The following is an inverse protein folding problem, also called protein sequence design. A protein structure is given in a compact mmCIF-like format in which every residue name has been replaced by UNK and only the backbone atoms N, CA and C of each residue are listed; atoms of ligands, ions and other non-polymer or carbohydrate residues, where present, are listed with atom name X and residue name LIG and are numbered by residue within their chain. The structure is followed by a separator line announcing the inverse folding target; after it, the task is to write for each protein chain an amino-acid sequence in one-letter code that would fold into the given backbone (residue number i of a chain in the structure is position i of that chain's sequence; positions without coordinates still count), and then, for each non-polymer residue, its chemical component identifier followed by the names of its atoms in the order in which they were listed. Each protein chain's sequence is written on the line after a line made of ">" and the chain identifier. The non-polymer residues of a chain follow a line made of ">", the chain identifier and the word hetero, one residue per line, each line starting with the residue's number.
data_IF_490729321102
#
_entry.id   IF_490729321102
#
_cell.length_a   1.000
_cell.length_b   1.000
_cell.length_c   1.000
_cell.angle_alpha   90.00
_cell.angle_beta   90.00
_cell.angle_gamma   90.00
#
_symmetry.space_group_name_H-M   'P 1'
#
loop_
_entity.id
_entity.type
_entity.pdbx_description
1 polymer ?
#
# COMPACT_ATOMS: atom_id res chain seq x y z
N UNK A 1 38.16 -13.91 0.88
CA UNK A 1 36.73 -13.08 0.26
C UNK A 1 36.20 -12.40 1.23
N UNK A 2 35.89 -10.32 0.96
CA UNK A 2 34.73 -10.24 1.32
C UNK A 2 33.33 -10.64 0.87
N UNK A 3 32.69 -10.94 2.11
CA UNK A 3 31.24 -11.31 1.75
C UNK A 3 30.20 -9.94 1.18
N UNK A 4 29.76 -10.36 -0.05
CA UNK A 4 28.97 -9.12 -1.28
C UNK A 4 27.88 -8.28 0.66
N UNK A 5 27.88 -7.40 0.57
CA UNK A 5 26.83 -6.92 1.20
C UNK A 5 25.47 -7.15 1.15
N UNK A 6 24.23 -7.31 1.65
CA UNK A 6 22.67 -7.63 1.13
C UNK A 6 22.41 -5.89 0.63
N UNK A 7 22.22 -6.51 -0.69
CA UNK A 7 21.49 -5.84 -1.37
C UNK A 7 20.06 -4.98 -0.38
N UNK A 8 19.93 -3.78 -0.63
CA UNK A 8 18.84 -3.27 -0.06
C UNK A 8 17.58 -3.73 -0.79
N UNK A 9 16.56 -4.27 0.43
CA UNK A 9 15.44 -4.74 -0.02
C UNK A 9 14.36 -3.64 -0.68
N UNK A 10 13.59 -3.08 -1.92
CA UNK A 10 13.28 -2.29 -2.26
C UNK A 10 11.89 -2.20 -1.56
N UNK A 11 11.37 -0.83 -1.14
CA UNK A 11 9.67 -0.64 -0.60
C UNK A 11 8.84 -1.73 -1.62
N UNK A 12 8.01 -1.77 -0.72
CA UNK A 12 6.86 -2.73 -1.05
C UNK A 12 5.86 -1.72 -1.49
N UNK A 13 4.85 -1.64 -2.29
CA UNK A 13 3.34 0.02 -2.61
C UNK A 13 2.75 -1.03 -3.29
N UNK A 14 1.79 -0.70 -3.20
CA UNK A 14 0.50 -0.62 -3.70
C UNK A 14 -0.20 0.60 -4.49
N UNK A 15 0.20 1.52 -5.68
CA UNK A 15 -0.07 2.66 -6.21
C UNK A 15 -1.45 2.16 -7.49
N UNK A 16 -1.58 3.67 -7.30
CA UNK A 16 -2.94 3.85 -8.64
C UNK A 16 -3.89 2.72 -8.92
N UNK A 17 -4.22 2.15 -9.82
CA UNK A 17 -4.86 0.97 -10.42
C UNK A 17 -3.90 -0.36 -9.97
N UNK A 18 -3.71 -0.78 -8.60
CA UNK A 18 -3.04 -0.81 -7.68
C UNK A 18 -2.30 -1.97 -8.30
N UNK A 19 -1.34 -1.32 -8.95
CA UNK A 19 -0.34 -1.60 -9.07
C UNK A 19 0.47 -2.64 -8.02
N UNK A 20 0.55 -3.65 -7.55
CA UNK A 20 1.39 -4.20 -6.61
C UNK A 20 2.54 -4.64 -6.32
N UNK A 21 3.87 -3.64 -6.07
CA UNK A 21 5.09 -4.62 -5.60
C UNK A 21 5.25 -4.69 -4.60
N UNK A 22 5.52 -6.29 -4.83
CA UNK A 22 5.81 -7.31 -3.39
C UNK A 22 6.95 -7.26 -2.62
N UNK A 23 7.65 -7.70 -1.55
CA UNK A 23 8.70 -7.59 -0.74
C UNK A 23 9.70 -8.53 -1.83
N UNK A 24 8.99 -9.51 -2.76
CA UNK A 24 9.70 -10.70 -2.94
C UNK A 24 9.73 -10.20 -4.98
N UNK A 25 9.50 -8.76 -4.95
CA UNK A 25 9.22 -8.43 -6.45
C UNK A 25 8.49 -8.31 -7.05
N UNK A 26 7.45 -9.01 -7.24
CA UNK A 26 6.31 -9.38 -7.94
C UNK A 26 5.54 -8.50 -8.14
N UNK A 27 4.73 -8.09 -9.35
CA UNK A 27 4.12 -7.42 -9.80
C UNK A 27 2.77 -8.08 -9.90
N UNK A 28 1.37 -7.66 -10.06
CA UNK A 28 0.25 -8.13 -10.08
C UNK A 28 -0.82 -6.50 -9.90
N UNK A 29 -2.00 -7.14 -10.72
CA UNK A 29 -3.25 -5.87 -10.64
C UNK A 29 -4.12 -6.31 -9.16
N UNK A 30 -4.72 -5.92 -8.70
CA UNK A 30 -5.52 -6.16 -7.35
C UNK A 30 -7.29 -6.03 -8.33
N UNK A 31 -7.84 -7.57 -8.28
CA UNK A 31 -8.85 -7.74 -8.74
C UNK A 31 -9.46 -7.91 -7.77
N UNK A 32 -9.37 -8.31 -6.14
CA UNK A 32 -10.34 -8.43 -5.11
C UNK A 32 -10.29 -7.29 -4.66
N UNK A 33 -12.02 -7.18 -4.57
CA UNK A 33 -12.42 -5.78 -3.45
C UNK A 33 -12.55 -6.16 -2.19
N UNK A 34 -13.09 -4.88 -1.24
CA UNK A 34 -13.38 -5.19 0.22
C UNK A 34 -11.74 -4.92 1.00
N UNK A 35 -12.28 -5.12 2.43
CA UNK A 35 -11.08 -5.49 3.16
C UNK A 35 -9.90 -6.49 3.08
N UNK A 36 -9.12 -6.65 2.57
CA UNK A 36 -7.96 -7.17 2.68
C UNK A 36 -6.58 -6.85 3.55
N UNK A 37 -6.03 -7.41 3.62
CA UNK A 37 -4.23 -8.19 4.98
C UNK A 37 -3.19 -7.48 3.50
N UNK A 38 -2.63 -6.35 3.35
CA UNK A 38 -1.70 -6.19 2.70
C UNK A 38 -0.03 -6.26 3.40
N UNK A 39 -0.07 -5.62 4.24
CA UNK A 39 1.13 -6.38 5.41
C UNK A 39 0.49 -7.02 6.88
N UNK A 40 1.46 -8.07 7.05
CA UNK A 40 1.17 -8.49 8.37
C UNK A 40 2.16 -9.01 8.98
N UNK A 41 3.21 -8.94 10.24
CA UNK A 41 4.33 -9.49 10.73
C UNK A 41 4.71 -9.52 12.03
N UNK A 42 4.32 -10.73 12.59
CA UNK A 42 4.93 -12.03 11.80
C UNK A 42 3.42 -12.32 10.89
N UNK A 43 4.09 -13.22 9.32
CA UNK A 43 3.01 -13.75 8.81
C UNK A 43 2.33 -14.50 9.48
N UNK A 44 0.81 -14.31 9.58
CA UNK A 44 -0.12 -15.42 10.87
C UNK A 44 -0.39 -16.50 10.21
N UNK A 45 0.35 -17.40 11.69
CA UNK A 45 0.28 -18.76 11.32
C UNK A 45 -0.20 -18.95 12.84
N UNK A 46 -1.78 -18.44 13.22
CA UNK A 46 -2.56 -18.81 14.37
C UNK A 46 -1.98 -18.58 15.83
N UNK A 47 -2.51 -17.24 15.98
CA UNK A 47 -2.48 -16.96 17.57
C UNK A 47 -1.64 -15.90 18.24
N UNK A 48 -0.52 -15.38 17.77
CA UNK A 48 0.67 -14.59 17.41
C UNK A 48 -0.04 -12.97 17.55
N UNK A 49 0.12 -12.48 17.77
CA UNK A 49 0.07 -10.43 18.29
C UNK A 49 0.92 -10.08 17.14
N UNK A 50 -0.30 -9.34 15.96
CA UNK A 50 0.78 -8.54 15.09
C UNK A 50 1.77 -7.48 15.27
N UNK A 51 2.81 -7.72 14.91
CA UNK A 51 4.05 -6.64 15.47
C UNK A 51 3.24 -5.47 14.32
N UNK A 52 3.20 -5.71 13.13
CA UNK A 52 2.81 -4.77 12.51
C UNK A 52 1.24 -5.14 11.84
N UNK A 53 0.34 -4.76 11.82
CA UNK A 53 -1.02 -5.53 10.45
C UNK A 53 -1.51 -4.41 9.77
N UNK A 54 -1.04 -3.90 8.83
CA UNK A 54 -1.81 -3.15 7.51
C UNK A 54 -2.71 -3.75 6.81
N UNK A 55 -3.88 -3.30 6.79
CA UNK A 55 -5.20 -3.76 5.57
C UNK A 55 -5.68 -2.74 5.08
N UNK A 56 -6.28 -2.66 3.96
CA UNK A 56 -6.96 -2.27 3.02
C UNK A 56 -8.20 -2.32 2.45
N UNK A 57 -9.47 -1.14 2.66
CA UNK A 57 -10.48 -1.66 1.72
C UNK A 57 -10.45 -1.16 -0.10
N UNK A 58 -9.96 -2.03 -0.30
CA UNK A 58 -10.00 -1.93 -2.05
C UNK A 58 -11.24 -1.54 -2.44
N UNK A 59 -11.67 -1.17 -3.29
CA UNK A 59 -12.91 -0.32 -4.57
C UNK A 59 -12.55 -0.03 -5.81
N UNK A 60 -14.13 -0.14 -6.15
CA UNK A 60 -13.49 -0.42 -7.92
C UNK A 60 -13.50 1.14 -8.36
N UNK A 61 -13.02 1.30 -9.37
CA UNK A 61 -13.08 2.76 -10.08
C UNK A 61 -14.17 2.32 -10.80
N UNK A 62 -15.24 3.25 -10.31
CA UNK A 62 -16.51 3.33 -11.50
C UNK A 62 -17.68 1.75 -11.58
N UNK A 63 -18.25 1.72 -12.29
CA UNK A 63 -19.83 0.65 -12.28
C UNK A 63 -18.41 -0.81 -13.11
N UNK A 64 -17.94 -0.38 -14.54
CA UNK A 64 -17.14 -1.44 -15.20
C UNK A 64 -16.79 -2.88 -14.36
N UNK A 65 -17.04 -4.13 -14.79
CA UNK A 65 -16.23 -5.17 -14.69
C UNK A 65 -15.03 -5.19 -14.82
N UNK A 66 -14.04 -4.41 -15.73
CA UNK A 66 -12.86 -4.44 -15.92
C UNK A 66 -12.11 -2.65 -15.27
N UNK A 67 -12.64 -1.99 -14.62
CA UNK A 67 -12.08 -1.31 -14.05
C UNK A 67 -11.11 -1.26 -13.30
N UNK A 68 -10.46 -0.24 -12.93
CA UNK A 68 -9.11 -0.15 -12.09
C UNK A 68 -9.96 -0.16 -10.61
N UNK A 69 -9.34 -1.00 -9.68
CA UNK A 69 -9.34 -1.09 -7.97
C UNK A 69 -8.24 0.41 -7.49
N UNK A 70 -8.79 0.61 -6.34
CA UNK A 70 -7.70 1.43 -5.67
C UNK A 70 -8.25 1.54 -4.27
N UNK A 71 -7.25 2.04 -3.45
CA UNK A 71 -7.57 1.71 -2.05
C UNK A 71 -8.37 3.02 -1.89
N UNK A 72 -9.49 2.80 -0.98
CA UNK A 72 -10.44 3.52 -0.45
C UNK A 72 -9.90 3.97 1.31
N UNK A 73 -9.36 3.12 2.03
CA UNK A 73 -9.29 3.43 3.53
C UNK A 73 -8.05 2.34 3.92
N UNK A 74 -7.20 3.00 5.24
CA UNK A 74 -6.04 2.14 5.46
C UNK A 74 -5.97 2.16 7.01
N UNK A 75 -5.97 0.88 7.35
CA UNK A 75 -5.91 0.70 8.62
C UNK A 75 -4.38 -0.29 9.31
N UNK A 76 -4.18 0.72 10.20
CA UNK A 76 -2.72 0.17 10.92
C UNK A 76 -2.57 0.27 12.20
N UNK A 77 -2.23 -1.17 12.83
CA UNK A 77 -2.19 -1.50 14.15
C UNK A 77 -0.62 -2.48 14.56
N UNK A 78 -1.28 -2.93 15.68
CA UNK A 78 0.24 -3.94 15.72
C UNK A 78 0.94 -3.60 16.90
N UNK A 79 1.59 -4.53 18.13
CA UNK A 79 2.12 -4.03 18.75
C UNK A 79 3.75 -3.31 18.82
N UNK A 80 4.02 -2.90 17.57
CA UNK A 80 4.88 -1.98 17.07
C UNK A 80 4.49 -0.43 17.96
N UNK A 81 2.96 -0.37 17.26
CA UNK A 81 2.42 0.69 17.25
C UNK A 81 2.25 1.06 18.49
N UNK A 82 2.61 0.89 19.40
CA UNK A 82 2.53 0.44 21.04
C UNK A 82 0.65 0.15 21.45
N UNK A 83 0.15 -0.45 20.40
CA UNK A 83 -1.59 -0.83 20.21
C UNK A 83 -2.22 0.36 19.92
N UNK A 84 -1.50 1.10 19.00
CA UNK A 84 -2.16 2.32 18.71
C UNK A 84 -2.81 1.79 17.24
N UNK A 85 -4.03 2.56 17.00
CA UNK A 85 -4.82 1.89 15.82
C UNK A 85 -4.96 3.23 14.92
N UNK A 86 -4.43 3.16 13.83
CA UNK A 86 -4.14 4.46 12.93
C UNK A 86 -4.95 4.07 11.59
N UNK A 87 -5.78 5.10 11.73
CA UNK A 87 -7.44 4.68 10.34
C UNK A 87 -7.03 6.09 9.15
N UNK A 88 -6.89 5.77 7.82
CA UNK A 88 -6.75 6.84 7.25
C UNK A 88 -7.72 6.62 5.96
N UNK A 89 -9.05 7.44 5.69
CA UNK A 89 -9.57 7.25 4.80
C UNK A 89 -9.33 8.36 3.69
N UNK A 90 -9.85 8.43 2.39
CA UNK A 90 -9.51 8.96 1.03
C UNK A 90 -10.76 9.99 1.20
N UNK A 91 -10.63 10.82 0.75
CA UNK A 91 -11.39 12.19 0.48
C UNK A 91 -10.90 13.84 -0.24
N UNK A 92 -11.76 14.59 -1.16
CA UNK A 92 -11.13 15.70 -1.48
C UNK A 92 -11.33 16.42 -0.70
N UNK A 93 -9.99 17.49 -0.17
CA UNK A 93 -9.76 18.26 1.03
C UNK A 93 -11.05 19.26 0.53
N UNK A 94 -11.40 19.52 -0.44
CA UNK A 94 -12.41 20.64 -1.07
C UNK A 94 -13.71 20.23 -1.21
N UNK A 95 -14.19 18.75 -0.23
CA UNK A 95 -15.13 18.12 -0.44
C UNK A 95 -15.72 18.31 1.16
N UNK A 96 -17.39 17.72 1.14
CA UNK A 96 -17.59 17.03 2.46
C UNK A 96 -17.08 16.26 3.21
N UNK A 97 -16.85 15.29 2.88
CA UNK A 97 -15.98 14.19 3.43
C UNK A 97 -14.53 13.78 3.09
N UNK A 98 -13.77 15.03 3.88
CA UNK A 98 -12.00 15.20 3.11
C UNK A 98 -11.16 14.08 3.57
N UNK A 99 -10.19 13.94 2.84
CA UNK A 99 -9.23 13.14 3.42
C UNK A 99 -9.31 12.85 4.86
N UNK A 100 -9.07 12.09 5.98
CA UNK A 100 -9.14 12.10 7.36
C UNK A 100 -8.10 11.38 7.94
N UNK A 101 -7.75 11.48 8.92
CA UNK A 101 -6.80 10.35 9.97
C UNK A 101 -7.82 10.15 11.12
N UNK A 102 -7.79 8.73 11.79
CA UNK A 102 -8.55 8.63 13.03
C UNK A 102 -7.56 7.77 13.58
N UNK A 103 -7.23 8.57 14.94
CA UNK A 103 -5.99 7.57 16.32
C UNK A 103 -6.94 7.06 17.09
N UNK A 104 -6.68 6.07 17.32
CA UNK A 104 -7.25 4.97 18.56
C UNK A 104 -9.45 5.28 18.92
N UNK A 105 -9.62 5.57 17.43
CA UNK A 105 -10.65 5.47 17.56
C UNK A 105 -11.84 6.39 17.74
N UNK A 106 -10.43 8.02 18.23
CA UNK A 106 -10.80 8.92 18.47
C UNK A 106 -11.87 9.81 17.20
N UNK A 107 -11.98 11.44 17.08
CA UNK A 107 -12.40 12.11 16.36
C UNK A 107 -11.83 12.52 15.01
N UNK A 108 -12.34 11.98 13.81
CA UNK A 108 -11.67 12.21 12.47
C UNK A 108 -10.93 13.44 12.68
N UNK A 109 -9.28 14.11 12.49
CA UNK A 109 -8.59 14.91 12.04
C UNK A 109 -8.43 15.10 10.57
N UNK A 110 -8.07 16.17 10.38
CA UNK A 110 -7.76 16.97 9.18
C UNK A 110 -6.59 17.51 8.96
N UNK A 111 -6.02 17.56 7.64
CA UNK A 111 -4.67 18.08 7.70
C UNK A 111 -4.50 19.57 7.60
N UNK A 112 -3.59 20.04 8.10
CA UNK A 112 -3.57 21.42 8.45
C UNK A 112 -2.56 22.05 6.88
N UNK A 113 -3.81 22.99 6.66
CA UNK A 113 -3.06 23.66 4.97
C UNK A 113 -1.87 24.87 5.32
N UNK A 114 -1.31 24.87 6.84
CA UNK A 114 -0.43 25.90 6.72
C UNK A 114 1.34 25.39 7.49
N UNK A 115 0.89 23.83 7.57
CA UNK A 115 2.17 23.23 8.28
C UNK A 115 2.01 21.82 8.12
N UNK A 116 3.02 20.87 8.67
CA UNK A 116 3.20 19.49 8.93
C UNK A 116 1.50 19.64 10.60
N UNK A 117 1.02 18.65 9.85
CA UNK A 117 -0.12 18.21 10.81
C UNK A 117 0.64 16.68 12.04
N UNK A 118 0.89 17.08 13.03
CA UNK A 118 1.22 16.19 13.96
C UNK A 118 -0.14 15.41 14.46
N UNK A 119 -0.58 13.88 13.99
CA UNK A 119 -1.74 13.20 14.82
C UNK A 119 -1.36 12.17 16.19
N UNK A 120 0.13 11.70 16.06
CA UNK A 120 0.89 11.13 17.20
C UNK A 120 2.30 11.20 17.27
N UNK A 121 2.86 11.16 17.86
CA UNK A 121 3.92 11.24 18.56
C UNK A 121 4.14 11.37 20.00
N UNK A 122 4.37 9.57 20.20
CA UNK A 122 4.81 8.97 21.32
C UNK A 122 4.91 7.47 21.44
N UNK A 123 5.79 7.08 22.35
CA UNK A 123 6.13 5.68 22.37
C UNK A 123 7.27 5.33 20.94
N UNK A 124 7.88 6.21 20.21
CA UNK A 124 8.56 5.86 19.11
C UNK A 124 7.57 5.87 17.83
N UNK A 125 6.38 5.63 17.83
CA UNK A 125 5.59 6.11 16.54
C UNK A 125 5.08 7.43 16.66
N UNK A 126 5.52 7.99 15.13
CA UNK A 126 5.32 8.85 15.02
C UNK A 126 4.25 9.41 13.57
N UNK A 127 3.08 9.96 13.66
CA UNK A 127 2.26 9.90 12.45
C UNK A 127 2.54 11.21 12.05
N UNK A 128 2.69 11.76 10.96
CA UNK A 128 2.26 13.02 10.18
C UNK A 128 1.43 13.07 8.95
N UNK A 129 1.29 14.19 8.76
CA UNK A 129 0.88 14.72 7.27
C UNK A 129 1.07 16.08 7.14
N UNK A 130 0.96 15.97 5.84
CA UNK A 130 1.19 17.53 4.77
C UNK A 130 0.29 16.88 3.43
N UNK A 131 -0.28 18.47 3.11
CA UNK A 131 -1.15 18.40 1.49
C UNK A 131 0.40 19.31 0.52
N UNK A 132 0.21 18.10 -0.08
CA UNK A 132 1.13 18.30 -1.67
C UNK A 132 0.09 20.12 -2.78
N UNK A 133 1.63 20.55 -3.16
CA UNK A 133 1.16 21.43 -4.15
C UNK A 133 -0.57 20.98 -5.34
N UNK A 134 -1.43 21.53 -5.55
CA UNK A 134 -1.99 21.58 -6.74
C UNK A 134 -1.71 21.47 -7.73
N UNK A 135 -2.13 20.68 -8.86
CA UNK A 135 -2.10 21.19 -9.99
C UNK A 135 -3.52 21.88 -10.70
N UNK A 136 -3.73 22.55 -11.80
CA UNK A 136 -4.84 23.30 -11.64
C UNK A 136 -5.96 22.20 -12.44
N UNK A 137 -5.23 21.00 -12.56
CA UNK A 137 -6.48 20.10 -12.82
C UNK A 137 -6.43 18.83 -12.51
N UNK A 138 -5.59 18.76 -11.04
CA UNK A 138 -5.35 17.59 -10.16
C UNK A 138 -4.99 18.21 -8.80
N UNK A 139 -5.33 17.56 -7.70
CA UNK A 139 -5.07 17.93 -6.37
C UNK A 139 -5.78 19.53 -5.43
N UNK A 140 -5.86 19.50 -4.71
CA UNK A 140 -4.25 18.94 -3.47
C UNK A 140 -4.78 17.88 -3.39
N UNK A 141 -3.47 16.99 -3.38
CA UNK A 141 -2.89 15.68 -2.90
C UNK A 141 -2.82 15.80 -1.48
N UNK A 142 -3.08 15.04 -0.74
CA UNK A 142 -2.27 14.69 0.81
C UNK A 142 -1.76 13.57 1.28
N UNK A 143 -0.63 13.47 2.19
CA UNK A 143 0.08 12.63 2.30
C UNK A 143 0.14 12.51 3.88
N UNK A 144 0.40 10.93 4.45
CA UNK A 144 0.33 10.68 5.80
C UNK A 144 1.88 9.66 5.87
N UNK A 145 2.70 9.64 6.71
CA UNK A 145 4.15 9.23 6.74
C UNK A 145 3.61 8.56 8.88
N UNK A 146 3.85 7.42 8.60
CA UNK A 146 3.90 6.90 10.15
C UNK A 146 5.29 6.10 9.84
N UNK A 147 5.94 6.84 10.89
CA UNK A 147 7.01 6.02 11.65
C UNK A 147 7.28 5.06 12.78
N UNK A 148 7.91 4.03 12.63
CA UNK A 148 7.79 3.10 13.86
C UNK A 148 9.10 2.48 14.05
N UNK A 149 9.79 2.27 14.92
CA UNK A 149 11.38 2.36 14.69
C UNK A 149 12.26 2.55 13.42
N UNK A 150 12.68 1.63 12.58
CA UNK A 150 13.47 1.90 11.16
C UNK A 150 12.24 1.90 9.90
N UNK A 151 11.10 1.67 10.48
CA UNK A 151 10.00 1.44 9.32
C UNK A 151 9.39 3.11 9.00
N UNK A 152 8.87 2.91 7.68
CA UNK A 152 8.27 4.19 7.38
C UNK A 152 7.22 3.12 6.56
N UNK A 153 5.91 3.95 6.79
CA UNK A 153 4.81 3.98 5.74
C UNK A 153 4.48 4.78 5.29
N UNK A 154 4.44 5.15 3.94
CA UNK A 154 3.83 6.37 3.41
C UNK A 154 2.63 6.08 2.86
N UNK A 155 1.31 6.83 2.94
CA UNK A 155 0.33 6.72 2.09
C UNK A 155 -0.12 8.13 1.81
N UNK A 156 -0.23 7.96 0.45
CA UNK A 156 -0.42 9.24 -0.75
C UNK A 156 -2.15 9.50 -0.79
N UNK A 157 -2.41 10.49 -1.24
CA UNK A 157 -3.22 10.19 -1.99
C UNK A 157 -3.74 10.97 -3.04
N UNK A 158 -3.39 10.22 -3.80
CA UNK A 158 -4.31 11.01 -5.64
C UNK A 158 -6.01 11.53 -5.85
N UNK A 159 -6.05 13.10 -5.87
CA UNK A 159 -7.20 13.26 -6.35
C UNK A 159 -7.55 13.58 -7.57
N UNK A 160 -8.23 12.87 -8.48
CA UNK A 160 -8.92 13.24 -9.76
C UNK A 160 -9.91 14.72 -9.61
N UNK A 161 -10.16 15.36 -10.28
CA UNK A 161 -11.28 16.37 -10.27
C UNK A 161 -10.98 16.78 -8.85
N UNK A 162 -12.37 18.00 -8.78
CA UNK A 162 -12.70 18.90 -7.79
C UNK A 162 -14.12 19.28 -6.82
N UNK A 163 -13.65 19.39 -5.84
CA UNK A 163 -15.05 19.24 -4.78
C UNK A 163 -15.58 17.94 -4.33
N UNK A 164 -16.81 18.28 -4.71
CA UNK A 164 -17.84 17.11 -4.13
C UNK A 164 -17.68 15.81 -5.43
N UNK A 165 -17.39 16.03 -6.82
CA UNK A 165 -16.80 15.65 -7.92
C UNK A 165 -16.35 14.78 -7.84
N UNK A 166 -14.88 14.79 -6.86
CA UNK A 166 -13.44 14.42 -6.87
C UNK A 166 -13.53 12.83 -7.05
N UNK A 167 -12.68 11.87 -7.51
CA UNK A 167 -12.53 10.37 -6.57
C UNK A 167 -11.30 10.65 -6.56
N UNK A 168 -11.11 10.42 -5.03
CA UNK A 168 -9.77 10.04 -4.11
C UNK A 168 -8.87 9.09 -3.89
N UNK A 169 -8.10 8.35 -4.26
CA UNK A 169 -7.59 7.09 -4.27
C UNK A 169 -6.37 7.13 -3.17
N UNK A 170 -6.02 6.12 -2.34
CA UNK A 170 -4.74 6.52 -1.66
C UNK A 170 -3.83 5.09 -2.45
N UNK A 171 -2.25 5.84 -2.20
CA UNK A 171 -1.46 4.70 -2.58
C UNK A 171 -1.01 4.44 -1.15
N UNK A 172 0.04 3.22 -1.28
CA UNK A 172 0.02 2.65 0.10
C UNK A 172 2.10 2.30 -0.36
N UNK A 173 3.10 2.60 0.37
CA UNK A 173 4.13 2.03 0.64
C UNK A 173 4.62 1.73 2.06
N UNK A 174 5.64 0.83 1.84
CA UNK A 174 6.72 0.48 3.42
C UNK A 174 7.79 0.75 3.15
N UNK A 175 8.43 0.87 3.84
CA UNK A 175 10.17 1.04 3.64
C UNK A 175 10.57 0.44 5.64
N UNK A 176 11.83 -0.06 5.02
CA UNK A 176 12.65 -0.45 5.98
C UNK A 176 12.64 -1.85 6.68
N UNK A 177 11.98 -3.05 5.79
CA UNK A 177 11.46 -4.27 6.00
C UNK A 177 12.43 -5.37 5.77
N UNK A 178 14.17 -4.88 5.30
CA UNK A 178 14.98 -5.55 5.04
C UNK A 178 15.94 -6.38 5.94
N UNK A 179 15.59 -5.56 7.51
CA UNK A 179 16.19 -6.54 8.37
C UNK A 179 15.45 -7.57 9.09
N UNK A 180 14.20 -7.42 8.84
CA UNK A 180 13.21 -8.90 9.46
C UNK A 180 13.62 -9.87 9.33
N UNK A 181 13.53 -10.75 10.32
CA UNK A 181 14.00 -12.30 10.06
C UNK A 181 12.72 -12.86 10.08
N UNK A 182 11.55 -12.62 10.35
CA UNK A 182 10.11 -12.77 10.39
C UNK A 182 9.87 -12.76 9.05
N UNK A 183 8.56 -13.80 8.47
CA UNK A 183 8.22 -13.92 6.78
C UNK A 183 6.86 -12.90 7.40
N UNK A 184 7.01 -11.87 5.96
CA UNK A 184 6.00 -10.81 6.00
C UNK A 184 4.69 -11.62 5.53
N UNK A 185 3.70 -11.48 5.83
CA UNK A 185 2.79 -11.85 5.11
C UNK A 185 1.75 -10.80 4.59
N UNK A 186 0.44 -11.21 3.68
CA UNK A 186 -0.16 -10.36 3.13
C UNK A 186 0.10 -9.65 1.34
N UNK A 187 -0.82 -9.02 1.30
CA UNK A 187 -0.18 -8.66 -0.31
C UNK A 187 0.42 -8.22 -1.21
N UNK A 188 1.18 -7.61 0.18
CA UNK A 188 2.82 -7.00 -0.12
C UNK A 188 4.36 -7.68 0.32
N UNK A 189 3.31 -8.54 1.11
CA UNK A 189 4.35 -9.62 1.42
C UNK A 189 4.69 -10.70 0.91
N UNK A 190 4.81 -12.01 1.78
CA UNK A 190 5.44 -13.38 0.86
C UNK A 190 4.10 -14.11 0.04
N UNK A 191 2.70 -13.79 0.66
CA UNK A 191 1.09 -14.11 0.15
C UNK A 191 0.91 -14.26 -1.46
N UNK A 192 1.74 -12.68 -1.92
CA UNK A 192 1.51 -12.04 -3.47
C UNK A 192 0.50 -12.27 -3.97
N UNK A 193 0.34 -12.06 -5.34
CA UNK A 193 -1.40 -12.49 -6.14
C UNK A 193 -1.79 -13.49 -5.52
N UNK A 194 -1.82 -14.47 -4.66
CA UNK A 194 -2.39 -15.82 -4.46
C UNK A 194 -3.65 -15.00 -4.43
N UNK A 195 -3.50 -13.55 -3.23
CA UNK A 195 -4.41 -13.60 -2.67
C UNK A 195 -5.45 -12.64 -3.20
N UNK A 196 -4.94 -12.00 -4.54
CA UNK A 196 -5.38 -10.60 -4.89
C UNK A 196 -6.59 -10.70 -5.93
N UNK A 197 -7.08 -12.22 -5.87
CA UNK A 197 -7.91 -12.58 -7.15
C UNK A 197 -7.56 -12.76 -8.28
N UNK A 198 -8.23 -13.44 -9.36
CA UNK A 198 -8.08 -12.88 -10.66
C UNK A 198 -9.17 -12.15 -11.64
N UNK A 199 -8.47 -11.89 -12.38
CA UNK A 199 -9.30 -10.76 -13.57
C UNK A 199 -10.82 -11.59 -14.03
N UNK A 200 -11.61 -10.71 -13.94
CA UNK A 200 -12.92 -11.62 -14.32
C UNK A 200 -12.94 -12.13 -16.42
N UNK A 201 -13.21 -13.01 -16.93
CA UNK A 201 -13.01 -14.07 -17.81
C UNK A 201 -13.58 -12.62 -19.28
N UNK A 202 -13.40 -11.76 -18.86
CA UNK A 202 -14.50 -10.91 -19.76
C UNK A 202 -13.11 -9.92 -19.78
N UNK A 203 -12.13 -9.29 -19.07
CA UNK A 203 -11.56 -8.58 -18.86
C UNK A 203 -9.89 -9.25 -19.79
N UNK A 204 -10.06 -10.59 -19.77
CA UNK A 204 -8.56 -11.64 -20.26
C UNK A 204 -8.56 -11.59 -21.33
N UNK A 205 -10.20 -11.35 -22.07
CA UNK A 205 -10.09 -11.72 -23.49
C UNK A 205 -9.18 -10.02 -24.03
N UNK A 206 -8.27 -9.74 -24.42
CA UNK A 206 -7.41 -8.38 -25.07
C UNK A 206 -5.60 -8.38 -24.51
N UNK A 207 -5.62 -8.96 -23.56
CA UNK A 207 -4.08 -9.35 -22.98
C UNK A 207 -3.47 -10.88 -24.17
N UNK A 208 -3.87 -11.59 -24.89
CA UNK A 208 -3.45 -12.57 -25.91
C UNK A 208 -3.25 -12.25 -27.03
N UNK A 209 -2.03 -11.73 -27.64
CA UNK A 209 -1.34 -12.40 -28.73
C UNK A 209 -0.14 -11.66 -29.00
N UNK A 210 0.65 -11.10 -27.69
CA UNK A 210 2.39 -10.52 -27.95
C UNK A 210 2.55 -11.01 -26.92
N UNK A 211 2.58 -11.13 -25.52
CA UNK A 211 2.95 -11.31 -24.44
C UNK A 211 3.70 -12.44 -24.26
N UNK A 212 2.75 -13.90 -24.49
CA UNK A 212 3.24 -14.69 -24.03
C UNK A 212 4.34 -15.70 -23.94
N UNK A 213 5.21 -14.70 -25.61
CA UNK A 213 6.67 -15.25 -26.01
C UNK A 213 7.40 -14.93 -25.21
N UNK A 214 7.30 -14.02 -24.34
CA UNK A 214 8.38 -12.94 -23.41
C UNK A 214 8.87 -14.05 -22.15
N UNK A 215 7.55 -14.61 -21.83
CA UNK A 215 7.56 -15.01 -19.92
C UNK A 215 8.33 -16.61 -20.49
N UNK A 216 8.80 -17.11 -21.32
CA UNK A 216 10.02 -18.54 -21.57
C UNK A 216 11.13 -17.96 -22.59
N UNK A 217 11.56 -17.11 -21.94
CA UNK A 217 13.12 -16.62 -22.33
C UNK A 217 13.96 -15.87 -21.77
N UNK A 218 13.79 -15.58 -20.27
CA UNK A 218 14.48 -15.51 -19.48
C UNK A 218 14.55 -16.52 -17.95
N UNK A 219 13.86 -17.64 -18.35
CA UNK A 219 14.64 -18.46 -17.07
C UNK A 219 16.36 -19.49 -17.73
N UNK A 220 17.30 -18.76 -18.02
CA UNK A 220 18.08 -19.06 -18.29
C UNK A 220 19.35 -18.15 -17.90
N UNK A 221 19.90 -18.66 -16.76
CA UNK A 221 21.19 -18.48 -15.81
C UNK A 221 22.16 -19.19 -16.49
N UNK A 222 23.41 -18.31 -16.87
CA UNK A 222 24.25 -19.20 -17.42
C UNK A 222 25.23 -19.50 -16.51
N UNK A 223 25.22 -21.05 -16.41
CA UNK A 223 26.71 -21.34 -15.83
C UNK A 223 26.90 -21.27 -14.25
N UNK A 224 26.89 -22.87 -13.83
CA UNK A 224 28.12 -23.59 -13.06
C UNK A 224 27.68 -24.81 -12.93
N UNK A 225 27.31 -26.46 -13.07
CA UNK A 225 28.68 -26.79 -12.91
C UNK A 225 28.49 -28.67 -13.74
N UNK A 226 29.52 -28.36 -14.36
CA UNK A 226 30.45 -30.06 -15.26
C UNK A 226 30.84 -30.81 -14.55
N UNK A 227 30.81 -31.54 -13.60
CA UNK A 227 32.01 -33.26 -13.32
C UNK A 227 31.38 -33.98 -14.56
#
# INVERSE_FOLDING_TARGET
>A
APTPAPTPVPPVSAQGDPHVSTITGETYDLWKTGWSTFVQIPRSEKGEAAKLWVRGDVRRYGRDACAPSFLSQVHINGTWLDDHHVAVRSGSLESSDPFSVTVDGGNSQQLRSDAETVFLDESGVRVTGDIGTASDDWGPDARLKLNVGSRELDIVQHTEGRGENSNAMLDLSISGLGDLVEPVGGWLGVDGAHLAGEAPIECRKGKDNSDLTALQRTASVPGVYSH
#
